data_IF_920852803321
#
_entry.id   IF_920852803321
#
_cell.length_a   1.000
_cell.length_b   1.000
_cell.length_c   1.000
_cell.angle_alpha   90.00
_cell.angle_beta   90.00
_cell.angle_gamma   90.00
#
_symmetry.space_group_name_H-M   'P 1'
#
loop_
_entity.id
_entity.type
_entity.pdbx_description
1 polymer ?
#
# COMPACT_ATOMS: atom_id res chain seq x y z
N UNK A 1 -2.49 -13.50 9.96
CA UNK A 1 -3.02 -12.52 9.26
C UNK A 1 -1.47 -12.54 8.15
N UNK A 2 -0.74 -11.82 9.36
CA UNK A 2 0.23 -11.45 8.23
C UNK A 2 1.21 -12.21 7.12
N UNK A 3 1.48 -13.09 7.67
CA UNK A 3 2.29 -14.24 7.01
C UNK A 3 1.57 -14.86 5.90
N UNK A 4 0.35 -14.50 5.67
CA UNK A 4 -0.63 -15.20 4.49
C UNK A 4 -0.63 -14.34 3.48
N UNK A 5 -0.12 -12.70 3.77
CA UNK A 5 0.13 -11.95 2.78
C UNK A 5 1.61 -12.69 1.99
N UNK A 6 2.37 -12.82 2.75
CA UNK A 6 3.90 -13.66 1.92
C UNK A 6 3.28 -13.99 0.31
N UNK A 7 1.95 -14.56 0.55
CA UNK A 7 1.95 -15.95 -0.58
C UNK A 7 0.78 -15.57 -1.75
N UNK A 8 0.35 -14.17 -1.73
CA UNK A 8 -0.03 -13.25 -2.78
C UNK A 8 1.57 -12.36 -3.12
N UNK A 9 2.37 -11.75 -2.68
CA UNK A 9 3.60 -11.10 -2.93
C UNK A 9 4.62 -11.65 -3.80
N UNK A 10 4.75 -13.01 -3.18
CA UNK A 10 5.48 -14.40 -3.98
C UNK A 10 5.31 -14.10 -4.93
N UNK A 11 3.97 -14.39 -5.23
CA UNK A 11 2.94 -15.19 -6.66
C UNK A 11 3.36 -13.64 -7.53
N UNK A 12 2.87 -12.60 -6.69
CA UNK A 12 2.78 -10.75 -7.51
C UNK A 12 4.58 -10.68 -8.24
N UNK A 13 5.44 -11.36 -7.22
CA UNK A 13 6.80 -11.40 -7.99
C UNK A 13 7.03 -12.36 -8.88
N UNK A 14 6.70 -13.09 -8.78
CA UNK A 14 6.57 -14.45 -9.92
C UNK A 14 6.06 -14.00 -11.16
N UNK A 15 5.30 -13.66 -10.74
CA UNK A 15 4.35 -13.02 -12.47
C UNK A 15 5.37 -12.30 -12.67
N UNK A 16 5.47 -10.74 -12.28
CA UNK A 16 6.37 -9.52 -12.51
C UNK A 16 8.03 -9.88 -12.64
N UNK A 17 8.56 -11.12 -12.79
CA UNK A 17 10.12 -11.41 -12.98
C UNK A 17 10.84 -10.60 -13.82
N UNK A 18 10.40 -10.47 -15.25
CA UNK A 18 10.33 -10.09 -16.15
C UNK A 18 10.84 -8.48 -16.08
N UNK A 19 10.08 -7.96 -15.06
CA UNK A 19 9.93 -6.73 -14.80
C UNK A 19 11.61 -6.42 -14.05
N UNK A 20 11.59 -6.83 -13.03
CA UNK A 20 12.25 -7.06 -11.94
C UNK A 20 14.16 -7.36 -12.85
N UNK A 21 13.81 -8.22 -13.75
CA UNK A 21 15.16 -8.53 -15.00
C UNK A 21 15.41 -7.08 -15.48
N UNK A 22 14.42 -6.26 -16.19
CA UNK A 22 14.51 -5.18 -16.65
C UNK A 22 15.07 -4.26 -16.39
N UNK A 23 15.63 -4.05 -14.59
CA UNK A 23 15.57 -3.02 -13.84
C UNK A 23 17.02 -2.29 -14.15
N UNK A 24 18.14 -3.50 -14.80
CA UNK A 24 19.17 -3.26 -15.26
C UNK A 24 19.49 -3.01 -16.30
N UNK A 25 18.98 -2.29 -17.39
CA UNK A 25 18.50 -2.87 -18.98
C UNK A 25 17.91 -1.56 -19.61
N UNK A 26 17.96 -1.31 -20.67
CA UNK A 26 17.04 0.02 -21.20
C UNK A 26 17.52 1.60 -21.11
N UNK A 27 16.90 2.54 -21.45
CA UNK A 27 17.00 3.98 -21.43
C UNK A 27 16.26 4.18 -19.75
N UNK A 28 17.42 5.12 -19.39
CA UNK A 28 16.37 5.95 -17.64
C UNK A 28 15.74 6.93 -17.88
N UNK A 29 14.28 7.30 -17.81
CA UNK A 29 13.54 8.24 -17.83
C UNK A 29 12.88 9.13 -16.55
N UNK A 30 12.27 10.11 -16.56
CA UNK A 30 12.31 10.29 -15.08
C UNK A 30 10.67 9.10 -14.79
N UNK A 31 9.87 9.31 -15.58
CA UNK A 31 9.08 8.50 -15.04
C UNK A 31 8.89 7.37 -14.42
N UNK A 32 10.05 6.67 -15.38
CA UNK A 32 10.66 5.16 -14.88
C UNK A 32 11.49 4.78 -13.89
N UNK A 33 12.60 6.15 -13.51
CA UNK A 33 12.96 6.14 -12.13
C UNK A 33 12.09 6.54 -11.12
N UNK A 34 11.09 7.33 -11.06
CA UNK A 34 10.08 7.65 -10.26
C UNK A 34 9.44 6.24 -10.03
N UNK A 35 9.15 5.21 -10.67
CA UNK A 35 8.48 4.04 -10.38
C UNK A 35 9.12 3.36 -9.96
N UNK A 36 10.91 2.85 -10.49
CA UNK A 36 11.72 2.00 -9.96
C UNK A 36 11.96 2.61 -8.39
N UNK A 37 11.88 3.61 -8.43
CA UNK A 37 12.23 3.89 -6.49
C UNK A 37 11.15 3.88 -6.16
N UNK A 38 9.64 4.11 -6.32
CA UNK A 38 8.65 3.66 -5.67
C UNK A 38 8.52 2.13 -5.28
N UNK A 39 8.53 1.31 -6.25
CA UNK A 39 9.23 -0.21 -5.94
C UNK A 39 9.96 -0.51 -4.78
N UNK A 40 11.15 0.22 -4.94
CA UNK A 40 12.23 -0.52 -4.03
C UNK A 40 11.70 -0.02 -2.57
N UNK A 41 11.17 1.82 -2.37
CA UNK A 41 10.54 1.62 -1.26
C UNK A 41 9.47 0.90 -0.57
N UNK A 42 8.54 0.16 -1.70
CA UNK A 42 7.56 -0.46 -1.57
C UNK A 42 8.36 -1.72 -0.90
N UNK A 43 8.86 -2.63 -1.23
CA UNK A 43 9.60 -4.01 -1.52
C UNK A 43 10.38 -3.76 0.12
N UNK A 44 11.18 -2.47 0.61
CA UNK A 44 12.07 -2.14 1.97
C UNK A 44 10.89 -2.20 2.72
N UNK A 45 9.77 -1.11 2.57
CA UNK A 45 8.43 -1.36 3.43
C UNK A 45 8.15 -2.86 3.63
N UNK A 46 7.71 -3.32 2.83
CA UNK A 46 7.10 -5.04 3.00
C UNK A 46 7.73 -5.53 3.91
N UNK A 47 9.34 -5.56 3.57
CA UNK A 47 10.53 -6.37 3.73
C UNK A 47 10.37 -5.89 5.35
N UNK A 48 10.58 -4.91 5.62
CA UNK A 48 10.87 -4.24 7.19
C UNK A 48 9.62 -4.69 7.85
N UNK A 49 7.93 -4.56 7.58
CA UNK A 49 6.80 -4.77 8.22
C UNK A 49 6.92 -6.20 8.52
N UNK A 50 7.62 -7.43 7.43
CA UNK A 50 7.46 -8.84 7.64
C UNK A 50 8.32 -9.10 8.39
N UNK A 51 9.72 -8.41 8.70
CA UNK A 51 10.93 -9.20 9.72
C UNK A 51 10.45 -8.64 10.95
N UNK A 52 10.07 -7.36 11.54
CA UNK A 52 9.55 -6.95 12.27
C UNK A 52 8.53 -7.31 13.15
N UNK A 53 7.64 -7.69 12.29
CA UNK A 53 5.93 -8.55 12.35
C UNK A 53 6.59 -9.90 12.97
N UNK A 54 7.47 -10.47 12.33
CA UNK A 54 8.37 -12.03 12.48
C UNK A 54 8.78 -11.93 14.23
N UNK A 55 9.63 -10.77 14.16
CA UNK A 55 10.12 -10.59 15.35
C UNK A 55 9.40 -10.43 16.65
N UNK A 56 8.35 -9.84 16.47
CA UNK A 56 7.43 -9.45 17.66
C UNK A 56 6.29 -10.30 17.72
N UNK A 57 5.88 -11.61 17.39
CA UNK A 57 4.88 -12.16 16.78
C UNK A 57 4.91 -13.01 18.11
N UNK A 58 3.99 -13.00 19.12
CA UNK A 58 3.77 -13.73 20.06
C UNK A 58 3.64 -15.21 19.96
N UNK A 59 3.13 -15.53 18.75
CA UNK A 59 2.49 -16.88 18.45
C UNK A 59 3.42 -17.92 17.49
N UNK A 60 3.40 -17.60 16.36
CA UNK A 60 3.93 -17.75 15.29
C UNK A 60 5.77 -18.28 15.50
N UNK A 61 6.41 -17.67 15.95
CA UNK A 61 7.70 -17.42 16.40
C UNK A 61 8.55 -17.61 17.95
N UNK A 62 6.99 -18.00 18.74
CA UNK A 62 6.95 -17.97 20.27
C UNK A 62 8.50 -18.44 21.02
N UNK A 63 8.90 -19.64 20.33
CA UNK A 63 9.73 -20.80 20.44
C UNK A 63 11.10 -20.43 20.08
N UNK A 64 11.32 -19.78 19.10
CA UNK A 64 12.58 -19.12 18.28
C UNK A 64 12.90 -17.94 18.73
N UNK A 65 12.29 -16.98 18.84
CA UNK A 65 12.38 -15.46 18.95
C UNK A 65 12.64 -15.28 20.54
N UNK A 66 13.25 -14.96 21.16
CA UNK A 66 13.74 -14.48 22.68
C UNK A 66 12.46 -13.49 22.85
N UNK A 67 12.38 -13.95 24.50
CA UNK A 67 11.12 -12.65 24.79
C UNK A 67 11.76 -11.52 24.57
N UNK A 68 12.86 -10.71 24.93
CA UNK A 68 13.54 -9.53 25.06
C UNK A 68 14.00 -9.28 23.72
N UNK A 69 13.44 -9.22 22.68
CA UNK A 69 13.09 -8.78 20.97
C UNK A 69 11.98 -8.82 20.96
N UNK A 70 11.21 -10.05 21.50
CA UNK A 70 9.22 -9.86 21.58
C UNK A 70 8.63 -8.55 22.40
N UNK A 71 9.25 -8.35 23.22
CA UNK A 71 8.91 -7.60 24.23
C UNK A 71 9.30 -5.69 23.61
N UNK A 72 10.14 -5.88 23.24
CA UNK A 72 11.30 -4.43 22.70
C UNK A 72 9.99 -3.40 21.73
N UNK A 73 9.69 -2.60 22.47
CA UNK A 73 8.97 -1.29 22.06
C UNK A 73 9.14 -0.83 20.41
N UNK A 74 10.80 -0.46 20.42
CA UNK A 74 11.64 -0.18 19.16
C UNK A 74 10.51 -0.94 18.25
N UNK A 75 11.20 -2.32 18.05
CA UNK A 75 10.14 -3.24 17.24
C UNK A 75 8.66 -3.32 16.60
N UNK A 76 8.31 -3.00 17.71
CA UNK A 76 6.77 -2.58 17.62
C UNK A 76 6.43 -0.70 16.92
N UNK A 77 7.17 -0.34 17.55
CA UNK A 77 7.14 0.77 16.91
C UNK A 77 8.00 0.78 15.19
N UNK A 78 8.81 0.04 15.11
CA UNK A 78 9.44 -0.11 13.93
C UNK A 78 8.00 -0.99 12.71
N UNK A 79 7.32 -1.86 13.23
CA UNK A 79 6.75 -2.71 12.44
C UNK A 79 5.46 -2.21 12.20
N UNK A 80 4.63 -0.93 13.31
CA UNK A 80 3.70 -0.15 13.32
C UNK A 80 4.22 0.95 11.95
N UNK A 81 4.86 1.67 11.94
CA UNK A 81 5.56 2.57 11.11
C UNK A 81 5.72 1.84 9.78
N UNK A 82 6.59 0.68 9.71
CA UNK A 82 6.88 0.02 8.53
C UNK A 82 5.77 -0.34 7.49
N UNK A 83 4.45 -0.46 8.46
CA UNK A 83 3.37 -0.96 8.13
C UNK A 83 2.31 0.13 7.23
N UNK A 84 2.60 1.15 8.24
CA UNK A 84 2.24 2.43 7.35
C UNK A 84 2.58 2.80 6.13
N UNK A 85 3.87 2.98 6.13
CA UNK A 85 4.46 3.30 4.64
C UNK A 85 4.27 1.85 3.62
N UNK A 86 4.20 1.03 3.87
CA UNK A 86 3.55 -0.38 3.23
C UNK A 86 2.85 0.27 2.59
N UNK A 87 1.34 0.00 3.57
CA UNK A 87 0.11 0.45 2.99
C UNK A 87 -0.11 1.79 1.63
N UNK A 88 0.69 2.79 2.33
CA UNK A 88 0.52 3.85 1.70
C UNK A 88 1.28 3.87 0.44
N UNK A 89 2.40 3.40 0.37
CA UNK A 89 3.54 3.30 -0.71
C UNK A 89 2.45 2.10 -1.68
N UNK A 90 1.90 1.07 -1.10
CA UNK A 90 1.17 0.20 -2.03
C UNK A 90 -0.24 0.75 -2.85
N UNK A 91 -0.93 1.64 -2.30
CA UNK A 91 -1.65 2.13 -2.29
C UNK A 91 -1.05 3.21 -3.74
N UNK A 92 -0.25 4.06 -4.02
CA UNK A 92 0.42 4.20 -5.39
C UNK A 92 0.97 3.70 -6.43
N UNK A 93 1.72 2.88 -5.71
CA UNK A 93 2.10 1.65 -6.47
C UNK A 93 0.38 1.08 -7.56
N UNK A 94 -0.26 0.76 -6.83
CA UNK A 94 -1.76 0.49 -7.86
C UNK A 94 -2.21 1.40 -8.05
N UNK A 95 -2.35 2.61 -7.73
CA UNK A 95 -2.73 3.60 -8.60
C UNK A 95 -1.75 4.25 -10.00
N UNK A 96 -0.67 4.24 -9.77
CA UNK A 96 0.35 3.97 -10.85
C UNK A 96 0.02 3.39 -12.35
N UNK A 97 -0.38 2.06 -11.44
CA UNK A 97 -0.46 1.16 -12.48
C UNK A 97 -2.36 0.65 -13.04
N UNK A 98 -2.85 1.36 -12.21
CA UNK A 98 -4.48 1.54 -12.48
C UNK A 98 -5.04 1.36 -14.03
N UNK A 99 -4.27 2.82 -15.03
CA UNK A 99 -4.46 3.26 -16.34
C UNK A 99 -4.19 1.93 -17.11
N UNK A 100 -3.49 1.50 -17.14
CA UNK A 100 -3.05 0.08 -17.65
C UNK A 100 -3.46 -1.11 -17.56
N UNK A 101 -3.98 -1.25 -16.37
CA UNK A 101 -4.74 -2.29 -16.05
C UNK A 101 -6.27 -2.20 -16.20
N UNK A 102 -6.56 -0.87 -16.06
CA UNK A 102 -8.35 -0.12 -16.27
C UNK A 102 -8.05 -0.70 -18.49
N UNK A 103 -7.25 -0.24 -18.73
CA UNK A 103 -7.38 -0.30 -20.28
C UNK A 103 -7.06 -1.92 -21.15
N UNK A 104 -6.17 -2.26 -20.20
CA UNK A 104 -6.57 -4.44 -20.43
C UNK A 104 -7.75 -4.90 -20.63
N UNK A 105 -8.01 -4.34 -19.23
CA UNK A 105 -9.61 -5.35 -18.78
C UNK A 105 -10.84 -4.81 -19.92
N UNK A 106 -10.57 -3.61 -20.04
CA UNK A 106 -12.16 -2.81 -21.07
C UNK A 106 -12.28 -3.80 -22.79
N UNK A 107 -10.68 -4.10 -22.79
CA UNK A 107 -10.42 -4.87 -24.07
C UNK A 107 -10.35 -6.16 -24.28
N UNK A 108 -10.22 -6.65 -22.96
CA UNK A 108 -10.58 -7.89 -22.89
C UNK A 108 -11.95 -8.70 -22.83
N UNK A 109 -12.66 -7.48 -22.03
CA UNK A 109 -14.30 -7.69 -21.88
C UNK A 109 -15.00 -6.84 -23.25
N UNK A 110 -14.30 -6.52 -24.16
CA UNK A 110 -14.99 -6.08 -25.23
C UNK A 110 -16.08 -4.81 -25.08
N UNK A 111 -15.34 -4.03 -23.89
CA UNK A 111 -16.16 -2.88 -23.66
C UNK A 111 -15.91 -1.56 -24.01
N UNK A 112 -16.70 -1.27 -25.02
CA UNK A 112 -15.86 0.14 -25.85
C UNK A 112 -15.46 1.62 -24.91
N UNK A 113 -15.04 2.31 -25.08
CA UNK A 113 -14.40 3.56 -24.30
C UNK A 113 -16.11 4.35 -23.95
N UNK A 114 -15.93 4.68 -22.49
CA UNK A 114 -16.96 4.92 -21.75
C UNK A 114 -17.28 6.81 -22.36
N UNK A 115 -19.41 6.63 -22.47
CA UNK A 115 -19.26 8.08 -22.78
C UNK A 115 -19.11 9.08 -21.68
N UNK A 116 -18.88 10.17 -21.87
CA UNK A 116 -18.81 11.84 -21.24
C UNK A 116 -19.58 11.69 -19.78
N UNK A 117 -20.91 11.33 -19.44
CA UNK A 117 -21.57 11.20 -18.43
C UNK A 117 -20.97 10.24 -17.43
N UNK A 118 -20.37 9.33 -18.18
CA UNK A 118 -19.76 7.99 -16.90
C UNK A 118 -18.66 8.44 -17.02
N UNK A 119 -17.76 8.43 -17.13
CA UNK A 119 -16.45 9.85 -17.07
C UNK A 119 -16.84 10.69 -16.08
N UNK A 120 -17.44 11.67 -16.45
CA UNK A 120 -17.80 12.67 -14.90
C UNK A 120 -18.74 11.77 -13.57
N UNK A 121 -19.16 10.93 -13.62
CA UNK A 121 -19.64 10.21 -12.33
C UNK A 121 -18.55 9.53 -11.74
N UNK A 122 -17.64 8.88 -12.65
CA UNK A 122 -16.19 8.14 -12.37
C UNK A 122 -15.38 9.05 -11.59
N UNK A 123 -15.13 10.21 -11.66
CA UNK A 123 -14.56 11.47 -11.04
C UNK A 123 -15.38 12.02 -9.85
N UNK A 124 -16.78 12.09 -9.80
CA UNK A 124 -17.49 12.42 -8.79
C UNK A 124 -17.09 11.34 -7.29
N UNK A 125 -17.18 10.23 -8.00
CA UNK A 125 -17.25 8.85 -7.32
C UNK A 125 -15.54 8.73 -6.64
N UNK A 126 -14.71 9.32 -7.43
CA UNK A 126 -13.47 8.65 -6.81
C UNK A 126 -13.22 10.23 -6.12
N UNK A 127 -13.24 11.64 -6.32
CA UNK A 127 -13.59 12.20 -5.44
C UNK A 127 -14.26 11.94 -4.01
N UNK A 128 -15.19 12.03 -4.16
CA UNK A 128 -15.64 11.28 -2.70
C UNK A 128 -15.21 10.18 -1.93
N UNK A 129 -14.30 9.08 -2.53
CA UNK A 129 -13.31 8.36 -2.12
C UNK A 129 -12.54 8.49 -1.82
N UNK A 130 -11.58 9.80 -2.34
CA UNK A 130 -10.74 10.19 -1.78
C UNK A 130 -10.69 11.38 -0.20
N UNK A 131 -11.84 12.14 -0.62
CA UNK A 131 -12.28 12.54 0.92
C UNK A 131 -12.55 11.77 1.84
N UNK A 132 -13.22 10.22 1.91
CA UNK A 132 -13.96 9.77 2.95
C UNK A 132 -12.16 8.91 3.19
N UNK A 133 -11.15 8.73 2.74
CA UNK A 133 -9.69 8.19 2.54
C UNK A 133 -9.16 9.52 3.34
N UNK A 134 -9.30 10.77 3.21
CA UNK A 134 -8.33 11.65 3.72
C UNK A 134 -9.01 11.85 4.98
N UNK A 135 -10.34 11.72 5.52
CA UNK A 135 -10.84 11.82 6.52
C UNK A 135 -10.34 10.68 7.67
N UNK A 136 -10.57 9.27 6.83
CA UNK A 136 -10.04 8.19 7.79
C UNK A 136 -8.55 8.49 7.85
N UNK A 137 -7.51 9.08 7.27
CA UNK A 137 -6.01 9.33 7.69
C UNK A 137 -5.98 10.19 8.49
N UNK A 138 -6.77 11.27 8.74
CA UNK A 138 -7.01 12.08 9.61
C UNK A 138 -7.23 11.18 11.09
N UNK A 139 -8.21 10.48 10.94
CA UNK A 139 -8.97 9.85 12.74
C UNK A 139 -7.91 8.53 12.65
N UNK A 140 -7.29 8.35 11.80
CA UNK A 140 -5.86 7.39 11.71
C UNK A 140 -4.40 8.22 12.35
N UNK A 141 -4.75 9.59 12.73
CA UNK A 141 -3.59 10.01 13.05
C UNK A 141 -2.47 9.80 11.89
N UNK A 142 -2.47 9.34 10.56
CA UNK A 142 -1.26 8.80 9.89
C UNK A 142 -0.17 9.27 9.79
N UNK A 143 0.24 10.71 9.91
CA UNK A 143 1.07 11.53 9.65
C UNK A 143 2.02 11.27 11.18
N UNK A 144 1.75 10.75 12.30
CA UNK A 144 1.83 10.47 13.29
C UNK A 144 2.48 9.13 12.97
N UNK A 145 1.81 8.31 12.86
CA UNK A 145 2.47 6.85 12.63
C UNK A 145 3.63 6.96 11.49
N UNK A 146 3.18 7.63 10.59
CA UNK A 146 4.65 7.80 9.23
C UNK A 146 5.52 8.41 10.13
N UNK A 147 5.33 9.10 11.62
CA UNK A 147 6.64 9.93 12.00
C UNK A 147 7.50 8.92 13.02
N UNK A 148 6.57 7.96 13.37
CA UNK A 148 6.78 6.97 14.22
C UNK A 148 6.80 7.50 15.24
N UNK A 149 6.16 8.32 16.00
CA UNK A 149 5.61 9.14 17.31
C UNK A 149 4.38 8.10 18.31
N UNK A 150 3.82 7.20 17.62
CA UNK A 150 3.33 5.83 18.42
C UNK A 150 4.03 4.59 18.68
N UNK A 151 4.26 4.78 20.20
CA UNK A 151 5.05 3.24 20.05
C UNK A 151 3.88 2.02 20.48
N UNK A 152 2.76 2.64 20.75
CA UNK A 152 1.59 1.64 21.17
C UNK A 152 0.41 2.22 20.39
N UNK A 153 0.14 0.99 19.44
CA UNK A 153 -1.33 1.85 18.88
C UNK A 153 -2.51 1.15 19.84
N UNK A 154 -2.87 2.35 20.06
CA UNK A 154 -4.24 2.81 20.70
C UNK A 154 -4.91 2.92 19.74
N UNK A 155 -5.93 1.92 19.59
CA UNK A 155 -7.04 2.52 18.29
C UNK A 155 -7.53 4.40 18.97
N UNK A 156 -7.23 5.21 18.38
CA UNK A 156 -7.76 6.81 18.65
C UNK A 156 -9.34 6.48 19.05
N UNK A 157 -10.12 5.04 18.22
CA UNK A 157 -11.06 5.02 18.60
C UNK A 157 -11.31 3.82 18.97
N UNK A 158 -12.21 3.43 19.75
CA UNK A 158 -12.82 1.53 20.08
C UNK A 158 -13.25 1.07 18.71
N UNK A 159 -12.76 0.77 17.62
CA UNK A 159 -13.24 0.11 16.34
C UNK A 159 -13.03 -1.66 16.57
N UNK A 160 -14.30 -1.91 16.32
CA UNK A 160 -14.40 -3.07 15.92
C UNK A 160 -13.33 -3.46 14.77
N UNK A 161 -12.70 -4.64 14.21
CA UNK A 161 -12.14 -4.94 13.83
C UNK A 161 -12.66 -4.53 12.18
N UNK A 162 -13.94 -4.48 11.86
CA UNK A 162 -14.72 -4.06 10.67
C UNK A 162 -14.32 -2.38 10.27
N UNK A 163 -14.31 -1.64 11.52
CA UNK A 163 -14.17 -0.27 11.53
C UNK A 163 -12.95 -0.18 11.49
N UNK A 164 -12.01 -0.86 11.79
CA UNK A 164 -10.66 -0.69 11.59
C UNK A 164 -10.05 -0.83 10.14
N UNK A 165 -10.51 -1.97 9.32
CA UNK A 165 -10.41 -2.60 8.18
C UNK A 165 -11.24 -1.33 7.16
N UNK A 166 -11.79 -0.98 7.61
CA UNK A 166 -12.47 0.29 6.47
C UNK A 166 -11.77 1.61 6.21
N UNK A 167 -11.24 1.98 7.36
CA UNK A 167 -10.19 3.00 8.03
C UNK A 167 -8.71 2.57 7.10
N UNK A 168 -8.40 1.16 7.12
CA UNK A 168 -7.44 1.41 6.13
C UNK A 168 -7.37 1.32 4.36
N UNK A 169 -8.91 0.46 4.57
CA UNK A 169 -9.06 0.96 3.14
C UNK A 169 -9.14 2.21 2.40
N UNK A 170 -10.16 2.93 3.29
CA UNK A 170 -10.00 4.38 2.83
C UNK A 170 -8.43 5.16 2.77
N UNK A 171 -7.61 4.73 3.74
CA UNK A 171 -5.88 5.44 3.38
C UNK A 171 -5.60 4.89 1.95
N UNK A 172 -6.05 3.54 1.84
CA UNK A 172 -5.27 2.84 0.73
C UNK A 172 -5.88 3.34 -0.44
N UNK A 173 -7.36 3.54 -0.45
CA UNK A 173 -7.74 4.30 -1.65
C UNK A 173 -7.39 5.24 -2.09
N UNK A 174 -7.38 6.28 -1.17
CA UNK A 174 -6.75 7.66 -0.99
C UNK A 174 -5.58 7.87 -2.15
N UNK A 175 -4.46 7.19 -1.44
CA UNK A 175 -3.25 7.34 -2.00
C UNK A 175 -3.33 6.11 -3.17
N UNK A 176 -3.88 5.32 -3.41
CA UNK A 176 -4.44 4.65 -4.85
C UNK A 176 -5.00 5.85 -5.96
N UNK A 177 -6.15 6.62 -5.64
CA UNK A 177 -6.40 7.93 -6.30
C UNK A 177 -5.38 8.88 -6.61
N UNK A 178 -4.46 9.16 -5.65
CA UNK A 178 -3.04 9.67 -5.74
C UNK A 178 -2.60 9.65 -6.58
N UNK A 179 -1.87 8.21 -6.70
CA UNK A 179 -0.97 7.25 -7.46
C UNK A 179 -1.61 7.51 -8.89
N UNK A 180 -2.92 7.34 -9.55
CA UNK A 180 -3.91 7.25 -10.62
C UNK A 180 -3.36 8.86 -11.06
N UNK A 181 -3.89 9.63 -10.31
CA UNK A 181 -3.98 11.24 -10.86
C UNK A 181 -2.40 11.67 -10.93
N UNK A 182 -0.97 10.83 -10.50
CA UNK A 182 0.33 11.05 -10.91
C UNK A 182 0.51 10.68 -12.08
N UNK A 183 -0.32 9.41 -12.30
CA UNK A 183 -0.29 8.57 -13.88
C UNK A 183 -0.83 9.59 -15.10
N UNK A 184 -1.51 10.10 -14.67
CA UNK A 184 -2.23 11.54 -15.62
C UNK A 184 -1.32 12.41 -16.19
N UNK A 185 -0.53 13.16 -15.08
CA UNK A 185 -0.04 14.13 -15.32
C UNK A 185 1.11 13.86 -15.91
N UNK A 186 1.81 12.66 -16.19
CA UNK A 186 3.13 12.36 -17.16
C UNK A 186 2.77 11.62 -18.51
N UNK A 187 1.53 10.98 -18.57
CA UNK A 187 1.11 10.08 -19.68
C UNK A 187 0.66 11.47 -21.05
#
# INVERSE_FOLDING_TARGET
VGVAFLLPIAWHLALNRRYVSSLGSGRWNEPRALRCLLNILLAGACLLTVISGCLTSSELFADVVPFSLRSNPLLYQVHSTAARYFLVLAGLHLGLHLKAWWQKWLHVAGIPSRPLPARMLLLGFGMLLGAAGAYAAHQDRLVEHLQGAHIFMTPALSYNGAGYALTQAGIFLLFAEIGWLLSLWKG
#
